data_IF_686373878613
#
_entry.id   IF_686373878613
#
_cell.length_a   1.000
_cell.length_b   1.000
_cell.length_c   1.000
_cell.angle_alpha   90.00
_cell.angle_beta   90.00
_cell.angle_gamma   90.00
#
_symmetry.space_group_name_H-M   'P 1'
#
loop_
_entity.id
_entity.type
_entity.pdbx_description
1 polymer ?
#
# COMPACT_ATOMS: atom_id res chain seq x y z
N UNK A 1 16.89 16.33 -20.81
CA UNK A 1 16.92 17.93 -20.37
C UNK A 1 17.63 17.69 -18.65
N UNK A 2 18.39 18.62 -18.50
CA UNK A 2 19.00 18.40 -17.18
C UNK A 2 18.62 19.29 -15.70
N UNK A 3 18.31 17.91 -14.99
CA UNK A 3 17.56 19.53 -13.98
C UNK A 3 19.03 19.14 -13.05
N UNK A 4 18.81 20.47 -11.75
CA UNK A 4 19.36 20.53 -10.88
C UNK A 4 18.76 20.75 -9.57
N UNK A 5 18.97 20.48 -8.09
CA UNK A 5 18.38 20.21 -7.15
C UNK A 5 19.29 21.25 -6.16
N UNK A 6 18.65 22.18 -5.98
CA UNK A 6 19.66 23.05 -4.96
C UNK A 6 19.66 23.05 -3.26
N UNK A 7 20.43 23.31 -2.48
CA UNK A 7 20.05 22.90 -0.77
C UNK A 7 19.09 23.26 -0.69
N UNK A 8 18.02 24.30 -0.91
CA UNK A 8 17.00 24.87 -0.20
C UNK A 8 15.66 24.14 -1.06
N UNK A 9 15.93 22.88 -1.55
CA UNK A 9 14.98 22.59 -2.57
C UNK A 9 14.37 23.16 -3.36
N UNK A 10 15.05 23.92 -4.21
CA UNK A 10 14.82 24.15 -5.86
C UNK A 10 14.84 23.84 -6.71
N UNK A 11 14.60 23.23 -7.27
CA UNK A 11 15.11 23.06 -9.20
C UNK A 11 15.48 23.76 -10.66
N UNK A 12 16.26 23.85 -10.84
CA UNK A 12 16.56 24.64 -11.60
C UNK A 12 16.87 23.64 -13.01
N UNK A 13 15.79 24.46 -14.10
CA UNK A 13 16.24 23.24 -15.02
C UNK A 13 17.16 23.97 -16.51
N UNK A 14 17.17 23.76 -17.10
CA UNK A 14 18.31 24.11 -18.18
C UNK A 14 17.63 25.36 -18.86
N UNK A 15 16.14 25.14 -19.06
CA UNK A 15 15.88 26.66 -19.68
C UNK A 15 15.47 27.57 -19.54
N UNK A 16 16.42 27.50 -17.95
CA UNK A 16 16.19 28.50 -16.93
C UNK A 16 14.42 29.03 -16.30
N UNK A 17 13.74 27.56 -16.40
CA UNK A 17 12.50 26.93 -15.57
C UNK A 17 13.24 26.66 -14.13
N UNK A 18 12.64 27.30 -13.34
CA UNK A 18 12.75 26.67 -11.88
C UNK A 18 10.70 26.38 -11.15
N UNK A 19 11.36 25.06 -10.24
CA UNK A 19 9.99 24.72 -9.15
C UNK A 19 10.52 24.54 -8.29
N UNK A 20 9.99 24.09 -7.32
CA UNK A 20 10.22 23.13 -5.72
C UNK A 20 10.52 22.04 -5.95
N UNK A 21 11.33 21.12 -6.08
CA UNK A 21 11.23 20.20 -5.81
C UNK A 21 10.79 19.15 -5.08
N UNK A 22 9.95 17.79 -5.23
CA UNK A 22 9.73 16.98 -4.69
C UNK A 22 10.17 16.15 -4.17
N UNK A 23 10.30 15.63 -2.70
CA UNK A 23 10.61 14.25 -2.32
C UNK A 23 10.26 13.08 -2.33
N UNK A 24 8.35 13.10 -2.99
CA UNK A 24 8.06 11.96 -3.99
C UNK A 24 8.63 11.63 -5.35
N UNK A 25 9.67 10.50 -5.41
CA UNK A 25 9.81 10.37 -6.62
C UNK A 25 9.18 9.13 -7.16
N UNK A 26 7.85 9.33 -7.40
CA UNK A 26 6.89 8.39 -8.27
C UNK A 26 7.63 7.43 -9.58
N UNK A 27 9.24 8.03 -10.22
CA UNK A 27 9.46 7.73 -10.83
C UNK A 27 10.61 6.49 -10.89
N UNK A 28 10.97 6.33 -9.35
CA UNK A 28 11.76 5.28 -8.58
C UNK A 28 11.00 3.99 -8.39
N UNK A 29 10.18 4.33 -8.64
CA UNK A 29 8.86 2.93 -8.26
C UNK A 29 8.78 2.02 -9.09
N UNK A 30 9.50 0.79 -9.13
CA UNK A 30 9.11 -0.44 -10.33
C UNK A 30 8.03 -0.64 -10.88
N UNK A 31 7.81 -0.78 -12.29
CA UNK A 31 6.59 -0.96 -12.86
C UNK A 31 5.67 -1.59 -12.35
N UNK A 32 6.44 -2.61 -12.24
CA UNK A 32 5.81 -4.48 -12.36
C UNK A 32 5.78 -4.30 -11.02
N UNK A 33 5.84 -3.91 -9.91
CA UNK A 33 5.55 -3.27 -8.34
C UNK A 33 4.18 -2.66 -8.90
N UNK A 34 3.94 -1.34 -9.55
CA UNK A 34 2.84 -0.87 -9.91
C UNK A 34 1.58 -1.54 -10.58
N UNK A 35 1.99 -3.03 -11.47
CA UNK A 35 0.80 -3.52 -12.41
C UNK A 35 0.29 -4.81 -11.38
N UNK A 36 1.49 -4.83 -10.84
CA UNK A 36 0.74 -6.24 -9.76
C UNK A 36 -0.41 -5.47 -8.56
N UNK A 37 -0.22 -4.21 -7.88
CA UNK A 37 -0.80 -3.67 -7.62
C UNK A 37 -2.24 -3.29 -7.96
N UNK A 38 -1.93 -2.48 -9.38
CA UNK A 38 -3.08 -2.22 -9.80
C UNK A 38 -3.92 -3.68 -10.75
N UNK A 39 -3.39 -4.51 -11.27
CA UNK A 39 -3.80 -6.16 -11.30
C UNK A 39 -4.93 -6.21 -9.60
N UNK A 40 -4.70 -6.47 -8.53
CA UNK A 40 -5.36 -6.80 -7.90
C UNK A 40 -6.22 -5.97 -7.90
N UNK A 41 -6.29 -4.38 -7.44
CA UNK A 41 -7.19 -3.69 -7.21
C UNK A 41 -8.65 -4.21 -8.57
N UNK A 42 -7.87 -4.19 -9.63
CA UNK A 42 -8.51 -4.60 -11.27
C UNK A 42 -9.71 -5.69 -10.32
N UNK A 43 -8.97 -7.37 -9.72
CA UNK A 43 -9.55 -8.33 -9.31
C UNK A 43 -10.68 -7.66 -8.17
N UNK A 44 -9.95 -7.33 -7.51
CA UNK A 44 -11.30 -6.88 -6.75
C UNK A 44 -12.54 -5.89 -7.24
N UNK A 45 -12.29 -4.96 -7.58
CA UNK A 45 -13.26 -4.09 -8.37
C UNK A 45 -14.32 -5.00 -9.25
N UNK A 46 -13.91 -6.07 -9.83
CA UNK A 46 -14.50 -7.01 -10.80
C UNK A 46 -15.40 -7.81 -9.89
N UNK A 47 -14.51 -8.38 -8.55
CA UNK A 47 -15.47 -9.24 -7.74
C UNK A 47 -16.21 -9.11 -6.90
N UNK A 48 -15.88 -7.51 -5.90
CA UNK A 48 -16.79 -6.80 -4.90
C UNK A 48 -17.22 -5.83 -5.08
N UNK A 49 -16.83 -4.79 -6.84
CA UNK A 49 -17.62 -3.84 -7.38
C UNK A 49 -16.56 -2.80 -6.78
N UNK A 50 -16.59 -1.52 -7.75
CA UNK A 50 -15.48 -0.32 -7.73
C UNK A 50 -15.44 0.25 -6.14
N UNK A 51 -14.02 0.20 -5.77
CA UNK A 51 -14.01 1.11 -4.62
C UNK A 51 -14.56 0.52 -3.40
N UNK A 52 -15.11 -0.95 -3.30
CA UNK A 52 -15.96 -1.18 -2.24
C UNK A 52 -15.11 -1.73 -0.51
N UNK A 53 -13.66 -1.47 -0.80
CA UNK A 53 -12.74 -1.75 0.65
C UNK A 53 -13.11 -0.42 1.06
N UNK A 54 -13.47 1.11 0.73
CA UNK A 54 -13.68 1.73 1.24
C UNK A 54 -14.70 1.87 2.55
N UNK A 55 -15.44 1.14 2.53
CA UNK A 55 -16.48 0.97 3.21
C UNK A 55 -16.06 0.17 4.52
N UNK A 56 -14.91 -0.28 4.54
CA UNK A 56 -14.06 -1.42 5.42
C UNK A 56 -13.16 -0.08 6.03
N UNK A 57 -12.68 1.28 6.17
CA UNK A 57 -11.67 2.27 6.41
C UNK A 57 -12.04 2.28 7.98
N UNK A 58 -12.98 2.31 8.30
CA UNK A 58 -13.73 2.21 10.04
C UNK A 58 -13.92 1.47 10.62
N UNK A 59 -13.94 -0.04 10.11
CA UNK A 59 -14.46 -1.31 10.45
C UNK A 59 -13.41 -1.85 10.65
N UNK A 60 -13.40 -1.95 12.32
CA UNK A 60 -12.31 -2.75 12.93
C UNK A 60 -12.39 -4.33 12.64
N UNK A 61 -13.39 -4.94 12.13
CA UNK A 61 -13.05 -6.30 12.13
C UNK A 61 -12.95 -6.45 10.56
N UNK A 62 -13.19 -5.97 9.86
CA UNK A 62 -12.37 -5.69 8.21
C UNK A 62 -10.73 -5.37 8.29
N UNK A 63 -10.45 -4.29 9.17
CA UNK A 63 -8.99 -4.07 9.57
C UNK A 63 -8.79 -5.25 9.52
N UNK A 64 -8.70 -6.05 10.99
CA UNK A 64 -8.19 -7.67 11.59
C UNK A 64 -8.25 -8.61 10.39
N UNK A 65 -9.27 -8.48 9.82
CA UNK A 65 -9.04 -10.02 8.65
C UNK A 65 -8.46 -9.08 7.27
N UNK A 66 -7.82 -8.00 7.26
CA UNK A 66 -7.17 -7.50 5.84
C UNK A 66 -5.57 -7.88 6.60
N UNK A 67 -5.50 -7.69 7.67
CA UNK A 67 -4.08 -7.94 8.40
C UNK A 67 -3.77 -9.39 8.59
N UNK A 68 -4.82 -10.12 8.49
CA UNK A 68 -4.09 -11.70 8.77
C UNK A 68 -4.24 -12.48 7.68
N UNK A 69 -5.56 -11.65 6.56
CA UNK A 69 -4.91 -12.13 5.00
C UNK A 69 -3.64 -11.17 4.40
N UNK A 70 -2.75 -10.39 5.00
CA UNK A 70 -1.63 -10.08 4.95
C UNK A 70 -0.42 -10.52 5.20
N UNK A 71 -0.51 -11.04 6.12
CA UNK A 71 0.37 -12.29 7.26
C UNK A 71 0.29 -13.58 6.35
N UNK A 72 -1.02 -14.14 6.21
CA UNK A 72 -1.22 -15.27 4.97
C UNK A 72 -0.10 -15.10 3.73
N UNK A 73 -0.56 -13.63 3.22
CA UNK A 73 0.12 -13.52 1.67
C UNK A 73 1.54 -13.72 2.19
N UNK A 74 2.47 -13.07 3.22
CA UNK A 74 3.41 -13.20 3.67
C UNK A 74 3.79 -14.36 3.64
N UNK A 75 3.50 -15.26 4.04
CA UNK A 75 3.94 -16.32 4.64
C UNK A 75 3.31 -17.83 3.48
N UNK A 76 2.47 -17.47 2.50
CA UNK A 76 2.75 -18.27 0.98
C UNK A 76 3.64 -17.58 0.66
N UNK A 77 4.31 -16.36 0.29
CA UNK A 77 5.41 -16.00 -0.47
C UNK A 77 6.48 -16.38 -0.20
N UNK A 78 6.96 -16.91 1.01
CA UNK A 78 8.27 -17.12 1.87
C UNK A 78 8.06 -19.05 1.76
N UNK A 79 6.85 -19.16 2.19
CA UNK A 79 6.94 -21.17 2.02
C UNK A 79 5.63 -21.57 1.89
N UNK A 80 5.27 -21.46 0.61
CA UNK A 80 3.93 -22.05 -0.02
C UNK A 80 3.82 -23.35 0.78
N UNK A 81 2.75 -23.45 0.52
CA UNK A 81 2.32 -25.07 0.95
C UNK A 81 1.51 -25.41 0.49
N UNK A 82 1.38 -25.57 -0.90
CA UNK A 82 0.15 -25.16 -1.86
C UNK A 82 0.49 -24.90 -3.27
N UNK A 83 -0.25 -25.86 -4.43
CA UNK A 83 0.33 -25.16 -5.85
C UNK A 83 -0.85 -23.90 -5.57
N UNK A 84 -2.14 -23.22 -5.35
CA UNK A 84 -2.62 -22.45 -5.50
C UNK A 84 -1.88 -21.22 -4.51
N UNK A 85 -1.24 -21.61 -3.38
CA UNK A 85 -0.42 -20.52 -2.62
C UNK A 85 0.60 -20.05 -3.68
N UNK A 86 1.92 -20.91 -4.49
CA UNK A 86 2.50 -20.70 -5.22
C UNK A 86 2.33 -19.89 -6.41
N UNK A 87 1.40 -20.21 -7.07
CA UNK A 87 0.78 -19.23 -8.39
C UNK A 87 0.16 -18.17 -8.03
N UNK A 88 -0.40 -17.77 -6.71
CA UNK A 88 -0.86 -16.66 -6.55
C UNK A 88 -0.26 -15.28 -6.71
N UNK A 89 -0.36 -14.15 -6.99
CA UNK A 89 0.02 -12.95 -6.69
C UNK A 89 0.33 -12.47 -5.60
N UNK A 90 1.32 -12.95 -4.62
CA UNK A 90 1.29 -12.42 -3.06
C UNK A 90 2.03 -11.15 -2.38
N UNK A 91 2.78 -10.91 -4.14
CA UNK A 91 3.00 -9.27 -3.94
C UNK A 91 2.77 -8.44 -4.19
N UNK A 92 1.54 -8.73 -5.08
CA UNK A 92 0.58 -7.76 -5.52
C UNK A 92 -1.00 -7.83 -4.68
N UNK A 93 -0.85 -8.85 -3.54
CA UNK A 93 -1.91 -8.95 -2.95
C UNK A 93 -1.05 -8.30 -1.32
N UNK A 94 0.11 -8.64 -1.11
CA UNK A 94 1.06 -7.74 -0.32
C UNK A 94 0.92 -6.10 -0.03
N UNK A 95 0.87 -5.75 -1.58
CA UNK A 95 0.94 -4.35 -2.03
C UNK A 95 -0.31 -3.52 -1.21
N UNK A 96 -1.42 -4.58 -1.96
CA UNK A 96 -3.00 -3.72 -2.01
C UNK A 96 -3.61 -3.98 -0.59
N UNK A 97 -2.67 -4.80 -0.09
CA UNK A 97 -3.32 -4.88 1.49
C UNK A 97 -2.69 -3.23 2.23
N UNK A 98 -1.61 -3.17 1.55
CA UNK A 98 -0.05 -1.62 2.13
C UNK A 98 -1.25 -0.46 1.88
N UNK A 99 -1.65 -0.69 0.31
CA UNK A 99 -2.35 0.76 -0.13
C UNK A 99 -3.50 0.84 0.64
N UNK A 100 -4.52 -0.47 1.32
CA UNK A 100 -5.81 -0.11 1.57
C UNK A 100 -5.16 0.37 3.21
N UNK A 101 -4.41 -0.33 3.74
CA UNK A 101 -3.53 0.50 4.96
C UNK A 101 -3.20 1.63 5.58
N UNK A 102 -2.79 2.22 3.91
CA UNK A 102 -2.51 3.40 3.87
C UNK A 102 -3.65 4.17 4.16
N UNK A 103 -4.85 4.01 3.36
CA UNK A 103 -6.18 4.87 3.35
C UNK A 103 -6.46 4.74 4.75
N UNK A 104 -6.49 3.73 5.45
CA UNK A 104 -6.98 3.69 6.55
C UNK A 104 -6.38 4.71 7.61
N UNK A 105 -4.51 4.60 7.71
CA UNK A 105 -4.04 5.93 8.64
C UNK A 105 -4.23 7.06 8.35
N UNK A 106 -4.93 7.46 6.94
CA UNK A 106 -5.15 8.70 6.51
C UNK A 106 -6.52 8.69 7.17
N UNK A 107 -7.47 8.03 7.44
CA UNK A 107 -8.48 8.38 8.16
C UNK A 107 -8.36 8.53 9.45
N UNK A 108 -9.41 9.57 10.17
CA UNK A 108 -8.59 9.87 11.98
C UNK A 108 -9.40 8.60 12.46
N UNK A 109 -10.34 8.03 11.52
CA UNK A 109 -11.02 7.45 12.67
C UNK A 109 -10.60 5.76 12.62
N UNK A 110 -10.81 5.17 11.39
CA UNK A 110 -9.10 4.10 10.88
C UNK A 110 -8.04 4.65 11.21
N UNK A 111 -7.21 5.33 11.87
CA UNK A 111 -6.02 5.37 12.42
C UNK A 111 -6.09 5.38 14.02
N UNK A 112 -7.12 5.30 14.40
CA UNK A 112 -6.89 5.15 15.95
C UNK A 112 -7.45 3.93 16.06
N UNK A 113 -8.25 3.06 15.16
CA UNK A 113 -8.62 1.72 15.35
C UNK A 113 -7.53 0.87 15.31
N UNK A 114 -6.32 1.53 14.11
CA UNK A 114 -5.39 0.87 13.99
C UNK A 114 -4.23 0.91 15.38
N UNK A 115 -4.37 2.15 15.71
CA UNK A 115 -3.43 2.17 17.04
C UNK A 115 -4.21 1.43 17.95
N UNK A 116 -5.32 0.91 18.16
CA UNK A 116 -5.82 0.36 19.75
C UNK A 116 -5.27 -1.47 19.04
N UNK A 117 -5.23 -1.59 17.87
CA UNK A 117 -5.15 -2.62 17.24
C UNK A 117 -3.29 -3.11 17.82
N UNK A 118 -3.05 -2.10 17.22
CA UNK A 118 -0.86 -2.15 17.49
C UNK A 118 -1.12 -2.14 19.27
N UNK A 119 -1.90 -1.40 20.05
CA UNK A 119 -1.71 -1.33 21.84
C UNK A 119 -2.09 -2.78 22.26
N UNK A 120 -3.17 -3.29 21.93
CA UNK A 120 -3.68 -4.58 22.26
C UNK A 120 -2.66 -5.64 22.39
N UNK A 121 -1.83 -5.47 20.60
CA UNK A 121 -1.00 -6.70 20.61
C UNK A 121 0.28 -6.67 21.18
N UNK A 122 0.64 -5.36 21.58
CA UNK A 122 2.04 -5.30 22.41
C UNK A 122 1.53 -5.71 23.92
N UNK A 123 0.52 -5.67 24.40
CA UNK A 123 0.14 -5.38 25.59
C UNK A 123 0.14 -6.96 25.98
N UNK A 124 0.10 -7.91 25.01
CA UNK A 124 0.16 -9.48 25.12
C UNK A 124 1.09 -10.19 25.43
N UNK A 125 2.54 -9.36 25.06
CA UNK A 125 3.72 -10.22 25.31
C UNK A 125 3.88 -10.61 26.96
#
# INVERSE_FOLDING_TARGET
>A
MKKQVEANGKVQFASGAQSSGSACRFDLIPRSFLERVANRFGLGAAKYGERRYRKGLRDRAFILDRLNHLQEHVQALLAPQSADELLDDNLGAIGWAAAFLSEVEADPVGARILEEIRRERSAVR
#
